data_IF_602973939489
#
_entry.id   IF_602973939489
#
_cell.length_a   1.000
_cell.length_b   1.000
_cell.length_c   1.000
_cell.angle_alpha   90.00
_cell.angle_beta   90.00
_cell.angle_gamma   90.00
#
_symmetry.space_group_name_H-M   'P 1'
#
loop_
_entity.id
_entity.type
_entity.pdbx_description
1 polymer ?
#
# COMPACT_ATOMS: atom_id res chain seq x y z
N UNK A 1 -26.74 -92.01 23.20
CA UNK A 1 -27.11 -91.35 23.10
C UNK A 1 -25.98 -89.65 22.94
N UNK A 2 -26.15 -89.41 21.92
CA UNK A 2 -24.99 -87.94 22.01
C UNK A 2 -25.76 -86.87 21.59
N UNK A 3 -24.91 -85.80 22.11
CA UNK A 3 -25.82 -84.23 21.54
C UNK A 3 -24.66 -84.10 21.00
N UNK A 4 -25.03 -83.51 19.48
CA UNK A 4 -24.83 -82.18 19.28
C UNK A 4 -24.14 -80.82 19.83
N UNK A 5 -22.72 -80.95 19.59
CA UNK A 5 -22.15 -79.74 19.91
C UNK A 5 -22.50 -78.82 18.48
N UNK A 6 -23.04 -77.50 18.86
CA UNK A 6 -22.98 -76.57 17.95
C UNK A 6 -21.75 -75.67 18.02
N UNK A 7 -21.21 -75.59 16.90
CA UNK A 7 -19.41 -74.69 16.81
C UNK A 7 -20.25 -72.78 16.56
N UNK A 8 -19.73 -72.24 17.07
CA UNK A 8 -20.43 -70.33 16.62
C UNK A 8 -19.09 -69.58 16.04
N UNK A 9 -19.17 -69.62 14.87
CA UNK A 9 -17.60 -69.16 14.79
C UNK A 9 -17.96 -67.71 14.62
N UNK A 10 -17.34 -66.89 15.42
CA UNK A 10 -17.45 -65.67 15.89
C UNK A 10 -16.57 -64.96 14.53
N UNK A 11 -16.94 -64.34 13.72
CA UNK A 11 -16.15 -63.30 12.77
C UNK A 11 -16.08 -61.85 13.16
N UNK A 12 -14.94 -61.60 13.64
CA UNK A 12 -14.37 -60.40 13.59
C UNK A 12 -14.45 -59.60 13.08
N UNK A 13 -15.37 -58.74 12.79
CA UNK A 13 -15.35 -57.14 11.55
C UNK A 13 -13.91 -56.33 12.81
N UNK A 14 -13.30 -55.61 11.44
CA UNK A 14 -12.42 -55.11 12.14
C UNK A 14 -12.45 -54.23 10.99
N UNK A 15 -13.41 -53.09 11.44
CA UNK A 15 -13.86 -51.40 11.27
C UNK A 15 -12.62 -50.56 11.32
N UNK A 16 -11.83 -50.70 10.01
CA UNK A 16 -10.52 -49.84 10.04
C UNK A 16 -11.20 -47.85 9.51
N UNK A 17 -11.16 -47.67 10.54
CA UNK A 17 -11.35 -45.83 10.61
C UNK A 17 -10.04 -45.65 9.75
N UNK A 18 -10.25 -45.26 8.69
CA UNK A 18 -9.21 -44.17 7.65
C UNK A 18 -9.68 -42.82 8.22
N UNK A 19 -8.44 -42.17 9.11
CA UNK A 19 -8.53 -40.92 9.26
C UNK A 19 -8.13 -40.33 8.26
N UNK A 20 -9.02 -39.01 7.29
CA UNK A 20 -8.65 -38.73 6.43
C UNK A 20 -7.75 -37.51 6.76
N UNK A 21 -6.63 -37.45 6.75
CA UNK A 21 -6.03 -36.22 6.70
C UNK A 21 -5.69 -35.26 5.61
N UNK A 22 -6.84 -34.37 5.47
CA UNK A 22 -6.90 -33.63 4.30
C UNK A 22 -7.54 -32.06 4.96
N UNK A 23 -7.13 -31.04 5.43
CA UNK A 23 -7.79 -29.84 6.20
C UNK A 23 -6.66 -29.10 6.29
N UNK A 24 -4.93 -29.14 5.44
CA UNK A 24 -4.05 -28.54 5.56
C UNK A 24 -3.77 -27.38 3.90
N UNK A 25 -4.02 -28.01 3.17
CA UNK A 25 -3.60 -27.61 1.55
C UNK A 25 -4.75 -26.54 0.96
N UNK A 26 -5.30 -25.82 1.57
CA UNK A 26 -6.20 -24.69 0.47
C UNK A 26 -5.69 -23.62 1.18
N UNK A 27 -5.01 -22.62 2.09
CA UNK A 27 -4.85 -21.90 3.05
C UNK A 27 -3.73 -20.96 2.08
N UNK A 28 -3.03 -21.71 1.67
CA UNK A 28 -1.60 -20.97 1.22
C UNK A 28 -1.74 -20.36 0.21
N UNK A 29 -2.32 -20.83 -1.12
CA UNK A 29 -2.74 -20.92 -2.24
C UNK A 29 -3.05 -19.58 -2.89
N UNK A 30 -4.08 -19.01 -1.89
CA UNK A 30 -5.02 -18.11 -2.06
C UNK A 30 -4.63 -16.55 -1.57
N UNK A 31 -3.89 -16.57 -0.69
CA UNK A 31 -2.89 -15.58 0.11
C UNK A 31 -1.67 -14.78 -1.01
N UNK A 32 -0.86 -16.12 -1.53
CA UNK A 32 -0.04 -15.03 -2.71
C UNK A 32 -0.31 -15.04 -4.15
N UNK A 33 -1.79 -15.40 -4.78
CA UNK A 33 -2.57 -15.15 -5.54
C UNK A 33 -3.09 -13.61 -5.43
N UNK A 34 -3.78 -13.73 -4.17
CA UNK A 34 -4.76 -11.98 -3.94
C UNK A 34 -3.51 -10.90 -3.34
N UNK A 35 -2.27 -11.00 -4.04
CA UNK A 35 -1.68 -9.97 -3.30
C UNK A 35 -0.78 -9.57 -4.87
N UNK A 36 -0.32 -10.39 -5.74
CA UNK A 36 -0.09 -9.88 -7.17
C UNK A 36 -0.80 -9.69 -7.85
N UNK A 37 -2.66 -9.96 -7.79
CA UNK A 37 -3.56 -9.36 -8.46
C UNK A 37 -3.49 -7.91 -7.94
N UNK A 38 -3.36 -7.46 -6.98
CA UNK A 38 -4.06 -6.23 -6.26
C UNK A 38 -2.95 -5.30 -6.33
N UNK A 39 -1.63 -4.86 -6.96
CA UNK A 39 -0.53 -4.16 -7.13
C UNK A 39 -0.66 -3.33 -9.08
N UNK A 40 -1.60 -3.68 -9.38
CA UNK A 40 -1.37 -3.55 -10.76
C UNK A 40 -0.95 -1.63 -10.93
N UNK A 41 -0.39 -1.67 -12.04
CA UNK A 41 -0.47 -0.06 -11.99
C UNK A 41 1.08 1.08 -10.95
N UNK A 42 0.98 0.25 -9.58
CA UNK A 42 1.82 0.97 -8.59
C UNK A 42 2.93 0.13 -9.28
N UNK A 43 4.07 0.88 -8.91
CA UNK A 43 5.69 0.46 -9.22
C UNK A 43 6.55 1.65 -8.16
N UNK A 44 7.57 0.75 -7.52
CA UNK A 44 8.74 1.50 -7.66
C UNK A 44 9.55 2.75 -8.89
N UNK A 45 9.82 3.97 -8.89
CA UNK A 45 10.47 4.06 -9.75
C UNK A 45 12.47 4.58 -9.05
N UNK A 46 13.33 4.16 -10.05
CA UNK A 46 14.67 4.15 -9.76
C UNK A 46 14.90 5.94 -9.94
N UNK A 47 15.31 5.94 -8.59
CA UNK A 47 15.86 7.74 -8.40
C UNK A 47 16.98 7.77 -7.72
N UNK A 48 17.70 8.63 -7.92
CA UNK A 48 19.36 9.33 -6.78
C UNK A 48 18.96 10.30 -5.64
N UNK A 49 17.83 11.01 -6.42
CA UNK A 49 17.42 12.35 -5.78
C UNK A 49 15.93 12.46 -5.23
N UNK A 50 14.80 11.27 -5.09
CA UNK A 50 13.78 11.28 -4.58
C UNK A 50 13.52 9.66 -3.98
N UNK A 51 13.84 9.78 -2.27
CA UNK A 51 13.73 8.61 -2.03
C UNK A 51 12.31 7.88 -2.00
N UNK A 52 12.65 6.30 -1.95
CA UNK A 52 11.75 5.57 -1.99
C UNK A 52 10.50 6.11 -3.03
N UNK A 53 10.62 6.70 -4.17
CA UNK A 53 9.54 6.66 -4.81
C UNK A 53 9.13 5.75 -5.09
N UNK A 54 7.61 5.72 -5.74
CA UNK A 54 7.00 5.40 -5.73
C UNK A 54 5.58 6.11 -7.20
N UNK A 55 5.69 5.42 -8.30
CA UNK A 55 4.32 5.93 -8.82
C UNK A 55 3.34 5.11 -8.66
N UNK A 56 2.06 5.59 -8.90
CA UNK A 56 0.86 5.40 -7.95
C UNK A 56 0.18 5.26 -9.56
N UNK A 57 0.02 5.71 -10.03
CA UNK A 57 -0.81 5.98 -11.51
C UNK A 57 -0.01 7.05 -12.50
N UNK A 58 -0.39 7.28 -13.43
CA UNK A 58 0.72 8.62 -14.56
C UNK A 58 -0.41 9.53 -13.71
N UNK A 59 -0.60 9.66 -12.50
CA UNK A 59 -1.38 11.37 -12.02
C UNK A 59 -1.00 11.36 -10.90
N UNK A 60 -0.37 10.62 -9.87
CA UNK A 60 0.46 11.09 -8.42
C UNK A 60 1.68 9.92 -8.01
N UNK A 61 2.58 10.65 -7.77
CA UNK A 61 3.77 9.68 -7.14
C UNK A 61 3.86 10.21 -5.63
N UNK A 62 4.35 8.91 -4.90
CA UNK A 62 4.67 9.65 -3.81
C UNK A 62 6.32 9.37 -3.36
N UNK A 63 6.49 9.90 -2.44
CA UNK A 63 8.21 9.67 -2.07
C UNK A 63 8.40 10.46 -0.94
N UNK A 64 9.81 10.21 -0.73
CA UNK A 64 10.60 11.25 0.19
C UNK A 64 11.02 12.85 -0.08
N UNK A 65 11.21 13.54 0.87
CA UNK A 65 11.73 14.77 0.40
C UNK A 65 12.97 15.19 -0.23
N UNK A 66 12.86 15.99 -1.74
CA UNK A 66 13.40 16.24 -3.20
C UNK A 66 15.15 16.00 -2.35
N UNK A 67 16.23 15.69 -2.69
CA UNK A 67 17.26 15.95 -2.27
C UNK A 67 17.76 17.37 -2.73
N UNK A 68 17.96 18.12 -2.60
CA UNK A 68 18.04 19.65 -2.97
C UNK A 68 17.76 20.22 -4.24
N UNK A 69 18.61 20.97 -4.59
CA UNK A 69 17.81 21.64 -6.18
C UNK A 69 17.47 20.68 -7.36
N UNK A 70 18.58 19.66 -7.25
CA UNK A 70 18.44 18.12 -8.28
C UNK A 70 17.61 17.69 -8.18
N UNK A 71 16.96 17.18 -7.19
CA UNK A 71 15.74 17.06 -6.59
C UNK A 71 14.57 17.16 -6.98
N UNK A 72 14.45 18.13 -7.30
CA UNK A 72 13.28 19.36 -7.93
C UNK A 72 13.56 19.19 -9.56
N UNK A 73 14.94 19.29 -9.97
CA UNK A 73 14.88 19.15 -11.32
C UNK A 73 14.57 17.72 -11.74
N UNK A 74 14.82 16.43 -11.26
CA UNK A 74 14.63 15.58 -11.31
C UNK A 74 12.76 15.13 -11.47
N UNK A 75 12.44 15.56 -10.15
CA UNK A 75 11.13 16.28 -10.84
C UNK A 75 10.35 16.72 -11.57
N UNK A 76 10.89 17.97 -12.52
CA UNK A 76 10.44 18.33 -13.63
C UNK A 76 10.72 17.49 -14.72
N UNK A 77 11.75 16.61 -14.68
CA UNK A 77 12.32 15.81 -15.62
C UNK A 77 11.32 14.64 -15.70
N UNK A 78 9.89 14.30 -14.77
CA UNK A 78 9.14 13.10 -14.58
C UNK A 78 7.92 14.25 -14.94
N UNK A 79 7.75 15.24 -15.19
CA UNK A 79 6.80 15.67 -16.08
C UNK A 79 6.12 16.61 -14.42
N UNK A 80 6.47 16.04 -13.54
CA UNK A 80 5.50 16.67 -12.21
C UNK A 80 5.22 18.15 -12.41
N UNK A 81 4.20 18.01 -11.83
CA UNK A 81 3.82 20.11 -11.98
C UNK A 81 3.42 20.52 -10.01
N UNK A 82 3.00 19.90 -9.88
CA UNK A 82 2.77 20.26 -8.62
C UNK A 82 3.20 19.45 -7.48
N UNK A 83 4.23 19.67 -6.08
CA UNK A 83 4.64 19.07 -5.38
C UNK A 83 3.64 19.20 -3.97
N UNK A 84 3.82 18.17 -3.32
CA UNK A 84 2.44 18.37 -1.65
C UNK A 84 3.30 17.77 -0.80
N UNK A 85 3.78 18.43 0.33
CA UNK A 85 4.93 18.06 1.24
C UNK A 85 2.88 17.69 2.40
N UNK A 86 3.49 16.25 2.66
CA UNK A 86 2.38 16.14 3.80
C UNK A 86 3.16 15.65 5.69
N UNK A 87 4.67 16.43 5.56
CA UNK A 87 5.26 16.26 6.66
C UNK A 87 5.16 17.59 7.11
N UNK A 88 5.72 17.51 8.85
CA UNK A 88 5.83 18.46 9.59
C UNK A 88 6.60 19.53 9.75
N UNK A 89 7.98 19.36 8.88
CA UNK A 89 8.95 20.32 8.75
C UNK A 89 8.04 21.29 7.83
N UNK A 90 8.61 22.34 7.90
CA UNK A 90 8.44 23.32 6.96
C UNK A 90 9.33 23.14 5.74
N UNK A 91 8.20 23.49 4.47
CA UNK A 91 8.19 23.01 3.52
C UNK A 91 9.54 23.81 2.63
N UNK A 92 10.15 23.45 1.72
CA UNK A 92 11.34 24.11 0.54
C UNK A 92 10.64 24.46 -0.52
N UNK A 93 9.44 25.84 0.10
CA UNK A 93 8.87 26.15 -1.02
C UNK A 93 9.49 27.13 -2.47
N UNK A 94 10.50 27.57 -1.92
CA UNK A 94 11.16 28.74 -2.96
C UNK A 94 12.02 27.91 -3.88
N UNK A 95 12.78 26.76 -3.60
CA UNK A 95 13.37 25.88 -4.26
C UNK A 95 12.69 25.12 -5.08
N UNK A 96 11.48 24.56 -5.02
CA UNK A 96 10.00 24.13 -5.77
C UNK A 96 9.69 25.59 -6.44
N UNK A 97 9.58 26.58 -6.30
CA UNK A 97 9.16 27.72 -7.72
C UNK A 97 10.31 28.35 -8.00
N UNK A 98 11.49 27.84 -7.93
CA UNK A 98 12.50 28.17 -8.09
C UNK A 98 12.65 27.40 -9.87
N UNK A 99 12.66 26.42 -9.57
CA UNK A 99 12.14 25.65 -10.90
C UNK A 99 10.99 25.86 -11.31
N UNK A 100 10.17 26.30 -11.08
CA UNK A 100 8.44 26.37 -11.84
C UNK A 100 7.32 25.05 -11.48
N UNK A 101 7.64 24.66 -10.24
CA UNK A 101 6.75 23.65 -9.58
C UNK A 101 5.83 24.41 -8.38
N UNK A 102 4.34 24.07 -8.48
CA UNK A 102 3.84 24.64 -7.51
C UNK A 102 3.95 23.61 -6.31
N UNK A 103 4.08 24.43 -5.03
CA UNK A 103 4.35 23.69 -3.91
C UNK A 103 3.12 23.72 -2.72
N UNK A 104 2.47 22.37 -2.30
CA UNK A 104 1.44 22.69 -1.61
C UNK A 104 1.83 21.83 -0.12
N UNK A 105 1.67 22.41 1.28
CA UNK A 105 1.86 22.14 2.78
C UNK A 105 0.47 21.43 3.42
N UNK A 106 0.04 19.98 3.16
CA UNK A 106 -0.68 19.65 3.81
C UNK A 106 -0.17 18.62 4.69
N UNK A 107 0.46 19.06 6.13
CA UNK A 107 0.49 18.11 7.03
C UNK A 107 -0.17 17.52 8.09
N UNK A 108 0.26 15.93 7.90
CA UNK A 108 -0.19 15.40 8.90
C UNK A 108 0.34 14.73 10.09
N UNK A 109 0.12 13.75 11.02
CA UNK A 109 0.92 13.10 11.86
C UNK A 109 1.01 11.46 11.77
N UNK A 110 1.42 10.22 12.55
CA UNK A 110 1.22 9.07 12.41
C UNK A 110 -0.16 8.79 12.99
N UNK A 111 -0.60 9.45 14.17
CA UNK A 111 -1.96 9.05 14.39
C UNK A 111 -2.61 9.05 13.82
N UNK A 112 -2.60 9.55 12.33
CA UNK A 112 -4.01 9.37 10.89
C UNK A 112 -4.31 11.15 10.24
N UNK A 113 -5.23 10.58 9.32
CA UNK A 113 -5.56 11.61 8.20
C UNK A 113 -6.46 12.19 8.96
N UNK A 114 -6.89 13.41 9.43
CA UNK A 114 -7.76 13.36 10.02
C UNK A 114 -9.62 14.12 8.95
N UNK A 115 -10.41 13.99 8.95
CA UNK A 115 -11.17 13.88 7.91
C UNK A 115 -11.24 15.19 7.13
N UNK A 116 -10.91 16.51 7.57
CA UNK A 116 -10.58 17.68 6.90
C UNK A 116 -9.64 17.32 6.42
N UNK A 117 -8.25 17.01 6.40
CA UNK A 117 -7.07 16.86 5.66
C UNK A 117 -7.22 15.65 4.62
N UNK A 118 -8.13 14.88 4.95
CA UNK A 118 -8.28 14.51 4.01
C UNK A 118 -9.53 14.49 2.64
N UNK A 119 -10.12 15.41 3.21
CA UNK A 119 -10.95 15.86 1.57
C UNK A 119 -10.16 17.08 1.46
N UNK A 120 -8.81 18.18 2.41
CA UNK A 120 -8.22 18.85 1.50
C UNK A 120 -6.96 18.09 0.81
N UNK A 121 -6.25 17.12 0.58
CA UNK A 121 -6.07 16.03 0.08
C UNK A 121 -5.91 15.74 -0.95
N UNK A 122 -7.69 15.02 -1.15
CA UNK A 122 -8.42 14.59 -2.50
C UNK A 122 -8.62 15.57 -3.05
N UNK A 123 -9.36 16.85 -3.24
CA UNK A 123 -9.43 18.10 -3.16
C UNK A 123 -8.39 18.94 -4.01
N UNK A 124 -6.94 19.07 -3.19
CA UNK A 124 -5.51 19.45 -3.57
C UNK A 124 -5.17 18.86 -5.42
N UNK A 125 -5.32 16.90 -4.79
CA UNK A 125 -4.99 16.16 -6.59
C UNK A 125 -6.54 16.34 -7.27
N UNK A 126 -7.46 16.11 -7.18
CA UNK A 126 -8.81 16.43 -8.28
C UNK A 126 -8.32 17.89 -9.05
N UNK A 127 -7.84 18.60 -8.22
CA UNK A 127 -7.82 20.33 -8.65
C UNK A 127 -6.78 21.21 -9.37
N UNK A 128 -5.61 20.50 -8.88
CA UNK A 128 -4.52 21.42 -8.79
C UNK A 128 -3.89 20.19 -10.34
N UNK A 129 -2.73 21.26 -11.04
CA UNK A 129 -1.85 21.17 -12.47
C UNK A 129 -1.11 19.31 -11.84
N UNK A 130 -1.34 18.14 -12.21
CA UNK A 130 -0.50 17.02 -12.67
C UNK A 130 0.46 17.08 -13.55
N UNK A 131 1.22 15.92 -13.35
CA UNK A 131 1.07 15.12 -12.46
C UNK A 131 1.76 15.66 -11.35
N UNK A 132 1.36 14.48 -9.96
CA UNK A 132 2.01 15.45 -8.40
C UNK A 132 2.42 14.26 -7.73
N UNK A 133 3.61 14.85 -7.29
CA UNK A 133 4.40 14.28 -6.24
C UNK A 133 4.20 14.41 -4.92
N UNK A 134 3.10 13.74 -4.01
CA UNK A 134 3.64 13.92 -2.54
C UNK A 134 4.91 13.09 -1.71
N UNK A 135 4.94 14.25 -0.78
CA UNK A 135 6.13 13.50 0.24
C UNK A 135 6.22 13.82 1.43
N UNK A 136 6.76 13.23 2.08
CA UNK A 136 7.24 13.13 3.45
C UNK A 136 8.84 13.39 3.30
N UNK A 137 9.50 12.96 4.68
CA UNK A 137 10.86 13.01 5.23
C UNK A 137 11.42 11.61 4.53
N UNK A 138 10.82 10.74 4.46
CA UNK A 138 11.25 9.34 3.90
C UNK A 138 10.65 8.99 3.21
N UNK A 139 9.69 9.47 2.68
CA UNK A 139 9.04 8.45 1.60
C UNK A 139 8.08 7.01 1.91
N UNK A 140 8.09 6.54 3.12
CA UNK A 140 8.24 5.51 4.04
C UNK A 140 6.42 4.97 4.17
N UNK A 141 6.21 6.33 4.90
CA UNK A 141 5.42 5.90 5.90
C UNK A 141 3.80 6.93 5.46
N UNK A 142 4.02 8.60 5.77
CA UNK A 142 2.83 9.61 5.51
C UNK A 142 3.00 9.34 4.36
N UNK A 143 3.47 9.67 3.26
CA UNK A 143 3.56 9.74 1.78
C UNK A 143 2.41 8.52 1.09
N UNK A 144 3.01 7.65 1.51
CA UNK A 144 2.21 6.47 1.09
C UNK A 144 0.96 6.50 1.53
N UNK A 145 0.58 6.49 2.74
CA UNK A 145 -0.66 6.86 3.37
C UNK A 145 -1.54 7.82 2.77
N UNK A 146 -1.27 8.79 2.51
CA UNK A 146 -1.37 9.99 2.25
C UNK A 146 -2.17 10.14 0.51
N UNK A 147 -1.23 9.17 -0.04
CA UNK A 147 -1.55 8.99 -1.72
C UNK A 147 -2.16 8.02 -1.84
N UNK A 148 -2.06 6.87 -0.91
CA UNK A 148 -3.04 5.59 -1.16
C UNK A 148 -4.44 5.87 -0.70
N UNK A 149 -4.62 6.85 0.35
CA UNK A 149 -6.23 7.51 1.10
C UNK A 149 -6.65 8.41 -0.08
N UNK A 150 -5.80 9.29 -0.87
CA UNK A 150 -6.27 10.10 -2.22
C UNK A 150 -6.73 9.33 -3.03
N UNK A 151 -5.97 8.05 -3.50
CA UNK A 151 -6.21 7.15 -4.87
C UNK A 151 -7.49 6.71 -4.20
N UNK A 152 -7.73 6.07 -3.23
CA UNK A 152 -9.29 5.12 -2.67
C UNK A 152 -10.25 6.33 -2.85
N UNK A 153 -10.07 7.98 -2.34
CA UNK A 153 -11.07 8.57 -2.27
C UNK A 153 -11.04 8.91 -3.89
N UNK A 154 -10.78 9.15 -4.44
CA UNK A 154 -10.67 9.42 -6.05
C UNK A 154 -11.39 8.68 -6.99
N UNK A 155 -11.30 7.06 -6.61
CA UNK A 155 -12.07 6.09 -6.77
C UNK A 155 -10.86 5.21 -8.35
N UNK A 156 -9.50 5.55 -7.62
CA UNK A 156 -8.50 5.06 -8.77
C UNK A 156 -7.84 3.27 -7.99
N UNK A 157 -8.35 3.56 -6.96
CA UNK A 157 -7.40 2.39 -6.28
C UNK A 157 -8.89 1.86 -5.36
N UNK A 158 -8.69 0.08 -4.93
CA UNK A 158 -9.64 -0.27 -4.21
C UNK A 158 -9.13 -0.37 -2.60
N UNK A 159 -10.11 -0.28 -1.43
CA UNK A 159 -8.94 -0.28 -0.04
C UNK A 159 -8.13 -1.47 0.13
N UNK A 160 -8.52 -2.43 -0.66
CA UNK A 160 -7.38 -3.99 -0.47
C UNK A 160 -6.14 -3.15 -0.93
N UNK A 161 -6.13 -2.87 -2.38
CA UNK A 161 -4.78 -2.61 -2.76
C UNK A 161 -4.69 -1.33 -2.71
N UNK A 162 -5.07 -0.50 -1.88
CA UNK A 162 -4.45 0.68 -1.22
C UNK A 162 -3.37 0.15 0.19
N UNK A 163 -4.26 -0.63 0.97
CA UNK A 163 -3.74 -1.49 1.98
C UNK A 163 -2.21 -2.15 1.61
N UNK A 164 -2.50 -2.71 0.63
CA UNK A 164 -1.35 -3.51 -0.15
C UNK A 164 -0.25 -2.87 -0.65
N UNK A 165 -0.62 -1.85 -0.73
CA UNK A 165 0.73 -0.63 -1.63
C UNK A 165 1.09 0.14 -0.40
N UNK A 166 0.53 0.07 0.96
CA UNK A 166 1.37 0.59 2.27
C UNK A 166 2.40 -0.39 2.42
N UNK A 167 1.77 -1.41 2.51
CA UNK A 167 2.99 -2.90 2.70
C UNK A 167 3.83 -2.81 1.56
N UNK A 168 3.72 -2.61 0.69
CA UNK A 168 4.90 -2.47 -0.49
C UNK A 168 5.52 -1.29 -0.69
N UNK A 169 5.45 0.01 -0.17
CA UNK A 169 5.92 0.64 0.60
C UNK A 169 6.90 0.97 1.35
N UNK A 170 6.90 -0.27 2.79
CA UNK A 170 7.38 -0.53 3.94
C UNK A 170 6.77 0.29 4.64
N UNK A 171 5.41 0.72 5.08
CA UNK A 171 4.59 1.59 5.91
C UNK A 171 5.04 0.21 6.83
N UNK A 172 4.79 1.09 8.00
CA UNK A 172 5.26 0.26 9.38
C UNK A 172 3.82 -0.17 9.70
N UNK A 173 3.49 -1.14 10.60
CA UNK A 173 1.98 -1.39 11.05
C UNK A 173 2.04 -0.72 12.29
N UNK A 174 3.17 -0.39 12.91
CA UNK A 174 2.91 0.65 14.34
C UNK A 174 2.60 1.85 14.32
N UNK A 175 2.42 2.51 12.73
CA UNK A 175 1.86 3.21 13.02
C UNK A 175 -0.07 3.24 12.26
N UNK A 176 -1.11 2.58 13.03
CA UNK A 176 -2.08 2.10 13.21
C UNK A 176 -3.01 3.58 12.36
N UNK A 177 -2.80 4.74 12.89
CA UNK A 177 -3.63 5.59 12.08
C UNK A 177 -3.67 5.52 10.68
N UNK A 178 -2.31 5.51 9.99
CA UNK A 178 -2.02 5.42 8.61
C UNK A 178 -2.64 4.27 7.69
N UNK A 179 -2.99 3.27 8.69
CA UNK A 179 -4.21 1.81 7.85
C UNK A 179 -5.13 2.14 7.80
#
# INVERSE_FOLDING_TARGET
>A
MRPFAASISFTCLVVGMTWCASKNLVVSANEESVTTAKLSGVSRVPSRRLPNLIKFNDTVYSGGTPDGPDGFDELRSLGIKTVISVDAIPPDAEKARAKGLRYVHLPHGYDGISPTRRLQLSKAVAILDGPIYIHCHHGIHRSPAATAMVCVALGWLKTEQALATLRFAGTSPRYRGLY
#
